data_IF_154907698350
#
_entry.id   IF_154907698350
#
_cell.length_a   1.000
_cell.length_b   1.000
_cell.length_c   1.000
_cell.angle_alpha   90.00
_cell.angle_beta   90.00
_cell.angle_gamma   90.00
#
_symmetry.space_group_name_H-M   'P 1'
#
loop_
_entity.id
_entity.type
_entity.pdbx_description
1 polymer ?
#
# COMPACT_ATOMS: atom_id res chain seq x y z
N UNK A 1 13.12 -46.15 -8.65
CA UNK A 1 12.49 -45.50 -7.03
C UNK A 1 12.68 -44.06 -7.29
N UNK A 2 14.31 -43.55 -7.66
CA UNK A 2 14.40 -42.40 -8.08
C UNK A 2 13.85 -41.79 -9.13
N UNK A 3 13.71 -41.80 -10.06
CA UNK A 3 13.00 -41.54 -11.23
C UNK A 3 11.64 -40.66 -11.21
N UNK A 4 10.90 -41.27 -10.24
CA UNK A 4 9.02 -41.20 -9.87
C UNK A 4 9.23 -39.45 -8.70
N UNK A 5 10.18 -39.48 -8.03
CA UNK A 5 10.71 -38.85 -6.74
C UNK A 5 11.35 -37.57 -7.60
N UNK A 6 11.96 -37.23 -8.77
CA UNK A 6 12.43 -36.52 -8.87
C UNK A 6 11.64 -35.74 -10.23
N UNK A 7 10.53 -36.71 -10.79
CA UNK A 7 9.09 -36.05 -11.87
C UNK A 7 8.37 -35.21 -10.62
N UNK A 8 7.95 -36.09 -9.57
CA UNK A 8 7.20 -35.15 -8.62
C UNK A 8 7.59 -33.94 -8.29
N UNK A 9 8.84 -34.11 -7.55
CA UNK A 9 9.43 -32.50 -7.55
C UNK A 9 9.51 -31.62 -8.88
N UNK A 10 9.59 -31.89 -9.78
CA UNK A 10 9.25 -30.89 -10.92
C UNK A 10 8.36 -30.10 -11.19
N UNK A 11 6.79 -31.14 -11.09
CA UNK A 11 5.88 -31.26 -10.84
C UNK A 11 5.55 -30.13 -9.52
N UNK A 12 5.78 -30.19 -8.59
CA UNK A 12 5.03 -29.19 -7.64
C UNK A 12 5.92 -28.18 -7.24
N UNK A 13 7.20 -28.13 -8.20
CA UNK A 13 8.06 -26.54 -8.68
C UNK A 13 7.41 -25.74 -9.66
N UNK A 14 6.56 -26.51 -10.49
CA UNK A 14 5.84 -26.26 -11.74
C UNK A 14 4.71 -25.23 -11.38
N UNK A 15 3.64 -26.31 -10.28
CA UNK A 15 2.75 -25.60 -9.68
C UNK A 15 3.04 -24.71 -9.01
N UNK A 16 3.73 -24.55 -7.85
CA UNK A 16 4.64 -23.50 -6.49
C UNK A 16 4.65 -21.95 -7.48
N UNK A 17 5.43 -22.52 -9.07
CA UNK A 17 5.19 -20.98 -9.93
C UNK A 17 4.22 -20.58 -10.27
N UNK A 18 3.61 -21.10 -10.66
CA UNK A 18 1.92 -20.90 -11.33
C UNK A 18 1.09 -20.27 -10.30
N UNK A 19 1.45 -21.17 -8.90
CA UNK A 19 0.45 -19.98 -7.67
C UNK A 19 0.95 -18.81 -7.68
N UNK A 20 2.20 -18.69 -7.46
CA UNK A 20 3.43 -17.54 -7.35
C UNK A 20 2.58 -16.62 -8.46
N UNK A 21 2.27 -16.89 -9.60
CA UNK A 21 2.16 -16.10 -10.75
C UNK A 21 0.91 -15.51 -10.48
N UNK A 22 -0.63 -16.62 -9.77
CA UNK A 22 -1.74 -16.29 -9.89
C UNK A 22 -1.83 -15.38 -8.79
N UNK A 23 -0.96 -15.37 -7.48
CA UNK A 23 -1.06 -14.85 -6.24
C UNK A 23 -0.15 -13.28 -6.59
N UNK A 24 0.76 -13.03 -7.97
CA UNK A 24 1.31 -12.24 -8.00
C UNK A 24 0.02 -10.88 -8.80
N UNK A 25 -1.00 -11.50 -9.10
CA UNK A 25 -2.10 -11.27 -10.10
C UNK A 25 -2.93 -10.79 -9.32
N UNK A 26 -3.40 -11.41 -8.34
CA UNK A 26 -4.36 -11.13 -7.35
C UNK A 26 -4.06 -10.24 -6.41
N UNK A 27 -2.45 -9.50 -6.00
CA UNK A 27 -1.99 -8.54 -5.21
C UNK A 27 -1.66 -7.45 -6.30
N UNK A 28 -2.33 -7.52 -7.62
CA UNK A 28 -2.04 -6.13 -8.23
C UNK A 28 -4.07 -5.83 -8.34
N UNK A 29 -4.81 -6.76 -8.20
CA UNK A 29 -6.34 -6.56 -8.59
C UNK A 29 -7.06 -6.25 -6.93
N UNK A 30 -6.47 -6.59 -6.11
CA UNK A 30 -6.19 -6.46 -4.36
C UNK A 30 -5.53 -5.12 -4.08
N UNK A 31 -4.50 -5.00 -4.27
CA UNK A 31 -3.86 -3.83 -3.99
C UNK A 31 -3.30 -2.45 -4.03
N UNK A 32 -4.70 -2.48 -4.88
CA UNK A 32 -4.95 -0.45 -5.23
C UNK A 32 -5.94 -0.70 -4.62
N UNK A 33 -5.29 0.35 -3.56
CA UNK A 33 -6.45 0.95 -2.57
C UNK A 33 -7.13 1.81 -3.48
N UNK A 34 -8.41 2.04 -3.15
CA UNK A 34 -9.79 2.44 -4.23
C UNK A 34 -9.07 3.89 -4.85
N UNK A 35 -8.59 3.75 -5.54
CA UNK A 35 -7.99 5.27 -6.51
C UNK A 35 -8.98 6.25 -6.71
N UNK A 36 -8.72 7.03 -5.24
CA UNK A 36 -10.28 8.34 -5.40
C UNK A 36 -9.82 8.70 -6.80
N UNK A 37 -11.18 8.71 -7.61
CA UNK A 37 -11.52 8.55 -8.85
C UNK A 37 -11.53 9.95 -9.38
N UNK A 38 -10.45 10.24 -10.06
CA UNK A 38 -9.96 11.64 -9.99
C UNK A 38 -11.35 12.89 -10.71
N UNK A 39 -12.35 11.55 -11.36
CA UNK A 39 -13.34 12.60 -11.70
C UNK A 39 -14.25 13.16 -10.83
N UNK A 40 -14.22 12.11 -9.42
CA UNK A 40 -15.14 12.64 -8.86
C UNK A 40 -15.02 13.97 -7.82
N UNK A 41 -13.57 14.19 -8.04
CA UNK A 41 -12.84 15.96 -7.23
C UNK A 41 -13.56 17.19 -8.21
N UNK A 42 -14.08 17.89 -6.64
CA UNK A 42 -14.84 18.95 -6.86
C UNK A 42 -13.70 19.61 -7.40
N UNK A 43 -13.71 20.96 -8.33
CA UNK A 43 -12.96 22.13 -8.83
C UNK A 43 -11.90 22.71 -8.04
N UNK A 44 -12.57 22.71 -6.93
CA UNK A 44 -11.47 23.46 -5.23
C UNK A 44 -10.96 22.34 -5.04
N UNK A 45 -10.97 20.91 -4.78
CA UNK A 45 -10.05 20.24 -4.20
C UNK A 45 -8.55 19.94 -6.00
N UNK A 46 -9.20 20.04 -6.66
CA UNK A 46 -8.02 20.02 -7.84
C UNK A 46 -7.25 21.00 -7.82
N UNK A 47 -7.93 22.45 -7.06
CA UNK A 47 -6.70 23.33 -7.40
C UNK A 47 -6.13 22.98 -5.65
N UNK A 48 -6.61 22.84 -4.97
CA UNK A 48 -5.86 22.70 -3.76
C UNK A 48 -4.64 21.66 -3.79
N UNK A 49 -4.77 20.99 -4.77
CA UNK A 49 -3.85 20.06 -4.69
C UNK A 49 -2.94 20.29 -5.50
N UNK A 50 -2.80 20.73 -6.49
CA UNK A 50 -2.13 21.85 -7.98
C UNK A 50 -1.53 23.13 -6.96
N UNK A 51 -2.12 23.53 -6.28
CA UNK A 51 -1.14 24.70 -5.14
C UNK A 51 -0.35 23.93 -4.28
N UNK A 52 -1.27 23.26 -3.64
CA UNK A 52 -0.15 22.06 -2.45
C UNK A 52 0.76 21.35 -2.89
N UNK A 53 0.90 20.89 -4.35
CA UNK A 53 2.16 20.21 -4.73
C UNK A 53 3.15 20.93 -5.32
N UNK A 54 2.70 22.31 -5.29
CA UNK A 54 3.71 23.66 -6.09
C UNK A 54 4.09 24.08 -5.19
N UNK A 55 3.50 23.88 -3.66
CA UNK A 55 3.87 24.83 -2.42
C UNK A 55 5.00 23.70 -1.66
N UNK A 56 5.37 22.43 -2.01
CA UNK A 56 6.07 21.64 -1.33
C UNK A 56 7.44 21.34 -2.30
N UNK A 57 7.16 22.33 -3.06
CA UNK A 57 8.93 21.85 -4.32
C UNK A 57 9.88 23.36 -4.00
N UNK A 58 10.99 22.69 -3.54
CA UNK A 58 12.52 23.49 -3.62
C UNK A 58 12.40 24.53 -4.93
N UNK A 59 11.60 23.97 -5.54
CA UNK A 59 11.63 25.46 -7.19
C UNK A 59 10.56 26.38 -6.89
N UNK A 60 9.52 26.05 -6.05
CA UNK A 60 8.63 27.19 -5.78
C UNK A 60 9.73 28.25 -5.18
N UNK A 61 10.11 27.94 -3.82
CA UNK A 61 10.78 28.73 -2.72
C UNK A 61 11.82 29.47 -3.98
N UNK A 62 12.39 28.78 -4.48
CA UNK A 62 13.63 29.58 -5.26
C UNK A 62 13.12 30.73 -6.30
N UNK A 63 12.06 30.66 -6.98
CA UNK A 63 11.00 31.72 -7.71
C UNK A 63 10.58 32.34 -7.05
N UNK A 64 10.30 32.10 -5.63
CA UNK A 64 9.45 33.36 -5.17
C UNK A 64 10.66 34.54 -4.34
N UNK A 65 11.65 33.47 -3.97
CA UNK A 65 12.82 34.58 -3.56
C UNK A 65 13.55 35.07 -4.59
N UNK A 66 13.53 34.71 -5.67
CA UNK A 66 14.01 35.47 -6.72
C UNK A 66 13.04 36.78 -7.40
N UNK A 67 11.74 36.81 -7.47
CA UNK A 67 10.58 37.35 -7.29
C UNK A 67 10.98 38.59 -6.40
N UNK A 68 11.02 38.21 -5.29
CA UNK A 68 11.03 39.13 -4.22
C UNK A 68 12.47 40.23 -4.11
N UNK A 69 13.16 39.12 -3.84
CA UNK A 69 15.01 39.73 -4.35
C UNK A 69 14.85 40.87 -5.73
N UNK A 70 14.40 40.59 -6.84
CA UNK A 70 14.31 41.57 -8.11
C UNK A 70 13.19 42.82 -7.41
N UNK A 71 12.18 42.51 -7.20
CA UNK A 71 11.16 43.06 -6.74
C UNK A 71 11.78 44.39 -5.59
N UNK A 72 12.23 44.49 -4.10
CA UNK A 72 13.09 44.79 -3.03
C UNK A 72 14.62 45.56 -4.21
N UNK A 73 14.90 44.94 -4.87
CA UNK A 73 16.77 45.40 -5.88
C UNK A 73 15.29 46.78 -6.92
N UNK A 74 14.52 46.50 -7.88
CA UNK A 74 13.99 47.67 -8.22
C UNK A 74 13.44 48.36 -7.50
N UNK A 75 12.68 48.38 -6.40
CA UNK A 75 12.22 49.52 -5.94
C UNK A 75 13.67 50.13 -4.96
N UNK A 76 14.41 49.92 -4.62
CA UNK A 76 15.70 50.30 -3.85
C UNK A 76 16.56 51.13 -4.91
N UNK A 77 16.64 50.64 -5.97
CA UNK A 77 17.35 51.52 -7.22
C UNK A 77 16.79 52.64 -8.07
N UNK A 78 15.06 52.44 -7.42
CA UNK A 78 14.43 53.77 -7.68
C UNK A 78 14.47 54.00 -9.30
N UNK A 79 14.43 53.30 -9.94
CA UNK A 79 14.76 53.83 -11.39
C UNK A 79 13.22 54.30 -12.02
N UNK A 80 12.41 54.51 -11.03
CA UNK A 80 11.31 55.57 -12.30
C UNK A 80 10.06 56.32 -11.54
N UNK A 81 10.27 55.84 -10.08
CA UNK A 81 9.31 56.00 -8.80
C UNK A 81 8.90 55.48 -8.21
N UNK A 82 8.77 56.71 -6.56
CA UNK A 82 9.59 55.59 -5.34
C UNK A 82 7.77 55.22 -5.18
N UNK A 83 7.61 54.29 -5.21
CA UNK A 83 5.97 53.68 -5.27
C UNK A 83 6.14 52.47 -3.74
N UNK A 84 7.11 52.48 -3.53
CA UNK A 84 6.99 51.60 -2.43
C UNK A 84 8.17 51.80 -1.42
N UNK A 85 8.41 53.50 -0.65
CA UNK A 85 9.36 53.68 0.38
C UNK A 85 9.42 53.16 1.47
N UNK A 86 10.62 53.07 1.89
CA UNK A 86 11.00 52.08 2.99
C UNK A 86 10.39 52.60 3.95
N UNK A 87 9.19 51.79 4.57
CA UNK A 87 9.45 49.99 5.23
C UNK A 87 9.03 49.40 4.28
N UNK A 88 8.44 49.62 3.01
CA UNK A 88 7.26 48.28 2.04
C UNK A 88 6.64 47.87 2.65
N UNK A 89 5.30 49.15 2.47
CA UNK A 89 4.19 48.64 2.70
C UNK A 89 3.23 47.93 2.31
N UNK A 90 3.34 48.08 1.03
CA UNK A 90 2.56 47.31 0.03
C UNK A 90 3.23 45.76 -0.23
N UNK A 91 4.77 45.71 0.02
CA UNK A 91 4.89 44.44 0.00
C UNK A 91 4.70 43.33 1.30
N UNK A 92 5.03 43.82 2.41
CA UNK A 92 4.29 43.40 3.29
C UNK A 92 2.44 42.86 3.93
N UNK A 93 2.02 43.93 2.96
CA UNK A 93 0.61 43.77 2.38
C UNK A 93 0.58 42.43 1.97
N UNK A 94 0.96 42.21 0.59
CA UNK A 94 0.94 41.15 -0.09
C UNK A 94 1.48 40.05 0.20
N UNK A 95 2.21 39.81 0.96
CA UNK A 95 3.15 38.52 1.96
C UNK A 95 2.12 38.16 3.04
N UNK A 96 1.20 39.07 3.57
CA UNK A 96 0.66 38.60 5.07
C UNK A 96 -0.80 38.21 4.41
N UNK A 97 -0.94 38.91 2.92
CA UNK A 97 -2.18 38.18 2.37
C UNK A 97 -2.05 36.55 1.73
N UNK A 98 -0.83 36.71 1.12
CA UNK A 98 -0.46 35.65 0.03
C UNK A 98 -0.62 34.46 1.57
N UNK A 99 0.19 34.89 2.64
CA UNK A 99 -0.03 33.59 3.85
C UNK A 99 -1.07 33.31 4.41
N UNK A 100 -1.83 34.16 4.19
CA UNK A 100 -3.41 33.88 4.57
C UNK A 100 -3.92 33.37 4.39
N UNK A 101 -3.59 33.09 2.60
CA UNK A 101 -4.42 32.33 1.34
C UNK A 101 -3.56 31.08 1.21
N UNK A 102 -2.49 30.70 1.94
CA UNK A 102 -1.65 29.78 1.98
C UNK A 102 -2.50 28.80 3.15
N UNK A 103 -2.41 29.02 4.20
CA UNK A 103 -2.86 28.65 5.13
C UNK A 103 -4.20 27.16 4.90
N UNK A 104 -4.93 28.07 4.54
CA UNK A 104 -6.48 27.15 3.90
C UNK A 104 -5.97 26.09 3.29
N UNK A 105 -5.46 26.32 2.15
CA UNK A 105 -5.08 25.09 0.99
C UNK A 105 -4.21 24.35 1.44
N UNK A 106 -3.07 24.94 1.77
CA UNK A 106 -2.23 23.49 3.08
C UNK A 106 -3.10 22.90 3.76
N UNK A 107 -4.14 23.67 4.54
CA UNK A 107 -5.00 22.44 5.47
C UNK A 107 -5.74 21.29 4.57
N UNK A 108 -6.38 22.00 3.55
CA UNK A 108 -7.66 21.20 2.73
C UNK A 108 -6.61 19.98 1.66
N UNK A 109 -5.76 20.66 1.39
CA UNK A 109 -5.10 19.28 0.72
C UNK A 109 -4.09 18.68 1.62
N UNK A 110 -3.99 18.84 3.37
CA UNK A 110 -3.84 18.01 4.64
C UNK A 110 -4.75 16.91 4.60
N UNK A 111 -5.96 17.87 4.71
CA UNK A 111 -7.19 17.18 5.40
C UNK A 111 -8.04 16.46 4.60
N UNK A 112 -7.67 16.46 2.95
CA UNK A 112 -8.00 15.34 1.60
C UNK A 112 -6.76 13.93 1.79
N UNK A 113 -5.44 14.59 2.01
CA UNK A 113 -4.66 13.39 2.25
C UNK A 113 -4.60 12.66 3.21
N UNK A 114 -5.22 12.92 4.35
CA UNK A 114 -5.63 12.30 5.44
C UNK A 114 -6.73 11.31 5.32
N UNK A 115 -7.76 11.83 4.47
CA UNK A 115 -9.00 11.06 4.34
C UNK A 115 -8.57 9.90 3.36
N UNK A 116 -7.52 9.88 2.06
CA UNK A 116 -6.88 9.08 1.40
C UNK A 116 -6.20 7.97 2.02
N UNK A 117 -5.43 8.73 3.11
CA UNK A 117 -4.47 7.33 3.86
C UNK A 117 -5.49 6.95 4.92
N UNK A 118 -6.74 7.51 5.61
CA UNK A 118 -7.78 6.55 6.41
C UNK A 118 -7.74 5.58 5.43
N UNK A 119 -8.78 5.84 3.80
CA UNK A 119 -9.32 4.76 3.42
C UNK A 119 -8.40 3.62 3.18
N UNK A 120 -7.17 3.86 2.98
CA UNK A 120 -6.38 3.16 2.31
C UNK A 120 -5.87 2.07 3.91
N UNK A 121 -5.77 2.55 4.86
CA UNK A 121 -5.37 2.08 6.20
C UNK A 121 -6.92 0.80 6.42
N UNK A 122 -8.22 1.30 6.13
CA UNK A 122 -9.30 0.60 6.30
C UNK A 122 -9.48 -0.51 5.14
N UNK A 123 -8.70 -0.48 3.80
CA UNK A 123 -8.87 -1.41 3.24
C UNK A 123 -7.69 -2.33 3.22
N UNK A 124 -6.45 -2.06 3.64
CA UNK A 124 -5.45 -3.03 4.39
C UNK A 124 -6.16 -3.77 5.41
N UNK A 125 -7.00 -3.11 6.21
CA UNK A 125 -7.64 -3.63 7.62
C UNK A 125 -7.95 -5.06 7.14
N UNK A 126 -8.98 -4.72 6.19
CA UNK A 126 -10.20 -5.76 5.74
C UNK A 126 -9.43 -6.95 4.74
N UNK A 127 -8.13 -6.19 4.49
CA UNK A 127 -7.58 -7.63 3.43
C UNK A 127 -6.85 -8.39 4.51
N UNK A 128 -6.22 -7.59 5.82
CA UNK A 128 -6.02 -8.59 6.91
C UNK A 128 -6.50 -9.32 7.17
N UNK A 129 -7.58 -8.89 7.71
CA UNK A 129 -8.49 -9.95 8.90
C UNK A 129 -9.44 -10.72 7.44
N UNK A 130 -9.20 -11.01 6.02
CA UNK A 130 -9.69 -11.75 5.39
C UNK A 130 -8.83 -12.99 5.14
N UNK A 131 -6.93 -12.35 5.04
CA UNK A 131 -5.98 -13.21 4.78
C UNK A 131 -5.75 -14.12 6.01
N UNK A 132 -6.50 -13.62 7.34
CA UNK A 132 -6.37 -14.20 8.71
C UNK A 132 -7.30 -15.35 8.78
N UNK A 133 -8.63 -14.83 8.39
CA UNK A 133 -9.46 -16.30 8.20
C UNK A 133 -8.98 -17.31 6.89
N UNK A 134 -8.53 -16.55 6.26
CA UNK A 134 -8.05 -17.66 5.28
C UNK A 134 -7.02 -18.61 5.73
N UNK A 135 -5.72 -18.02 6.41
CA UNK A 135 -5.11 -18.98 7.05
C UNK A 135 -5.69 -19.83 7.84
N UNK A 136 -6.88 -19.49 8.83
CA UNK A 136 -7.25 -20.35 10.25
C UNK A 136 -8.08 -21.47 9.26
N UNK A 137 -8.82 -21.05 7.95
CA UNK A 137 -9.40 -22.40 7.30
C UNK A 137 -8.61 -23.00 6.58
N UNK A 138 -7.21 -22.44 6.11
CA UNK A 138 -5.94 -23.92 5.69
C UNK A 138 -5.56 -24.45 6.92
N UNK A 139 -5.56 -23.97 7.99
CA UNK A 139 -5.28 -24.92 9.35
C UNK A 139 -6.59 -25.91 9.51
N UNK A 140 -7.35 -25.24 9.48
CA UNK A 140 -8.46 -26.61 9.87
C UNK A 140 -8.53 -27.91 9.21
N UNK A 141 -8.20 -27.49 7.21
CA UNK A 141 -7.86 -28.05 6.84
C UNK A 141 -6.77 -29.51 6.69
N UNK A 142 -5.76 -28.78 7.21
CA UNK A 142 -4.54 -29.02 7.68
C UNK A 142 -4.60 -30.62 8.65
N UNK A 143 -5.50 -29.83 9.91
CA UNK A 143 -5.98 -30.72 10.87
C UNK A 143 -6.25 -31.61 10.36
N UNK A 144 -7.25 -31.29 9.92
CA UNK A 144 -8.44 -32.68 9.12
C UNK A 144 -8.08 -33.79 8.63
N UNK A 145 -6.70 -33.35 7.34
CA UNK A 145 -5.79 -34.10 6.75
C UNK A 145 -5.24 -35.11 7.55
N UNK A 146 -4.40 -33.96 8.69
CA UNK A 146 -3.89 -35.04 9.28
C UNK A 146 -4.43 -35.89 10.02
N UNK A 147 -5.60 -35.61 10.67
CA UNK A 147 -6.59 -36.89 11.43
C UNK A 147 -6.72 -38.44 10.60
N UNK A 148 -6.97 -38.09 9.48
CA UNK A 148 -7.54 -38.48 8.58
C UNK A 148 -6.04 -39.94 8.29
N UNK A 149 -4.92 -38.80 7.88
CA UNK A 149 -3.52 -40.03 7.60
C UNK A 149 -2.97 -40.92 8.94
N UNK A 150 -3.65 -40.07 10.06
CA UNK A 150 -3.24 -40.81 11.01
C UNK A 150 -4.39 -42.31 11.93
N UNK A 151 -5.47 -41.80 11.48
CA UNK A 151 -6.12 -42.83 10.99
C UNK A 151 -6.16 -43.87 10.11
N UNK A 152 -5.72 -43.61 9.17
CA UNK A 152 -5.30 -44.27 7.94
C UNK A 152 -3.81 -45.12 8.36
N UNK A 153 -2.85 -44.54 8.91
CA UNK A 153 -1.96 -45.31 9.71
C UNK A 153 -1.82 -46.36 10.33
N UNK A 154 -3.01 -45.74 11.95
CA UNK A 154 -3.25 -47.31 12.52
C UNK A 154 -4.32 -48.20 12.19
N UNK A 155 -5.00 -47.57 11.33
CA UNK A 155 -5.55 -49.32 10.00
C UNK A 155 -4.49 -49.77 9.77
N UNK A 156 -3.89 -49.60 9.13
CA UNK A 156 -3.02 -50.54 8.69
C UNK A 156 -1.62 -51.21 9.69
N UNK A 157 -1.28 -50.38 10.83
CA UNK A 157 -0.39 -51.38 11.42
C UNK A 157 -1.57 -52.56 12.24
N UNK A 158 -2.45 -51.95 12.72
CA UNK A 158 -3.65 -52.90 13.16
C UNK A 158 -3.69 -54.36 12.52
N UNK A 159 -3.97 -54.06 10.75
CA UNK A 159 -3.80 -55.08 10.07
C UNK A 159 -2.97 -55.65 9.69
N UNK A 160 -1.57 -54.94 9.34
CA UNK A 160 -0.46 -56.15 9.71
C UNK A 160 -0.10 -56.76 11.10
N UNK A 161 -0.62 -56.04 12.24
CA UNK A 161 -0.30 -57.02 13.47
C UNK A 161 -1.23 -58.11 13.40
N UNK A 162 -2.69 -57.77 12.85
CA UNK A 162 -3.39 -59.24 13.07
C UNK A 162 -2.95 -60.44 12.11
N UNK A 163 -2.26 -59.77 10.64
CA UNK A 163 -1.81 -60.77 9.54
C UNK A 163 -0.29 -61.51 10.42
N UNK A 164 0.81 -61.18 11.31
CA UNK A 164 1.62 -61.34 11.88
C UNK A 164 1.42 -62.33 13.05
N UNK A 165 -0.15 -62.24 13.69
CA UNK A 165 -0.12 -63.25 14.58
C UNK A 165 -1.18 -64.09 14.12
N UNK A 166 -1.61 -64.32 12.99
CA UNK A 166 -2.51 -65.40 12.29
C UNK A 166 -1.07 -66.23 11.74
N UNK A 167 0.02 -65.66 10.82
CA UNK A 167 1.21 -66.47 10.79
C UNK A 167 1.87 -66.88 12.06
N UNK A 168 2.40 -66.53 12.91
CA UNK A 168 2.89 -66.81 13.87
C UNK A 168 1.61 -68.25 14.55
N UNK A 169 0.36 -68.25 14.73
CA UNK A 169 -0.32 -69.12 14.78
C UNK A 169 -0.40 -70.31 13.91
N UNK A 170 -0.47 -70.21 12.91
CA UNK A 170 0.09 -71.04 11.85
C UNK A 170 1.32 -72.02 11.89
N UNK A 171 2.30 -71.47 12.57
CA UNK A 171 3.64 -71.93 12.61
C UNK A 171 3.44 -72.83 13.96
N UNK A 172 2.62 -72.45 14.78
CA UNK A 172 2.78 -73.27 16.37
C UNK A 172 1.87 -74.65 15.98
#
# INVERSE_FOLDING_TARGET
>A
MSDIAHKLHDSEEQLLNRLRQIRRRHRSDVGVAPALDPNKLTMGQKIADAVASNMGSWRFIIIQSTILFFWVVANVTAFIFHWDPYPFILLNLALSFQAAYAAPFIMMSQNRQGDIDRMAAQHDYDINIKAELEIESLHAKIDSLREKEVLNLTATVRELTELLKAERAAKA
#
